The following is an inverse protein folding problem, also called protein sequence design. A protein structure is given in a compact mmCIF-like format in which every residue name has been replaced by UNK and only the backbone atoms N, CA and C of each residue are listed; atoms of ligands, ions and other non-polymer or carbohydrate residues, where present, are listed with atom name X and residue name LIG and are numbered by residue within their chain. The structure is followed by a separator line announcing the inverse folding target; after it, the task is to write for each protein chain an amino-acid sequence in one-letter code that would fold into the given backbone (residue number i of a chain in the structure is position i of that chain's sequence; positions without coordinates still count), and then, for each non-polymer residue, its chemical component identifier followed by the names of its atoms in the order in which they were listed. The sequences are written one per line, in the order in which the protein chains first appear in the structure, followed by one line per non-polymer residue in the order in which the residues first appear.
data_IF_531272423611
#
_entry.id   IF_531272423611
#
_cell.length_a   1.000
_cell.length_b   1.000
_cell.length_c   1.000
_cell.angle_alpha   90.00
_cell.angle_beta   90.00
_cell.angle_gamma   90.00
#
_symmetry.space_group_name_H-M   'P 1'
#
loop_
_entity.id
_entity.type
_entity.pdbx_description
1 polymer ?
#
# COMPACT_ATOMS: atom_id res chain seq x y z
N UNK A 1 -53.31 -27.98 40.31
CA UNK A 1 -53.41 -28.76 39.09
C UNK A 1 -51.89 -29.12 38.64
N UNK A 2 -51.81 -30.75 38.88
CA UNK A 2 -50.51 -31.67 38.65
C UNK A 2 -50.33 -31.35 37.31
N UNK A 3 -49.39 -31.50 36.66
CA UNK A 3 -48.61 -31.75 35.64
C UNK A 3 -47.01 -31.98 35.38
N UNK A 4 -45.99 -32.75 36.04
CA UNK A 4 -45.89 -34.26 35.46
C UNK A 4 -44.97 -33.87 34.52
N UNK A 5 -43.02 -33.92 34.59
CA UNK A 5 -42.24 -34.03 33.68
C UNK A 5 -42.26 -35.26 32.52
N UNK A 6 -41.54 -35.56 31.85
CA UNK A 6 -40.05 -35.61 31.72
C UNK A 6 -38.95 -35.75 30.85
N UNK A 7 -37.78 -35.27 30.90
CA UNK A 7 -36.73 -36.05 30.12
C UNK A 7 -36.55 -35.72 28.58
N UNK A 8 -34.64 -35.98 28.72
CA UNK A 8 -34.20 -36.62 27.74
C UNK A 8 -32.72 -35.73 28.00
N UNK A 9 -31.65 -36.14 28.62
CA UNK A 9 -30.86 -36.77 27.71
C UNK A 9 -29.69 -36.80 27.13
N UNK A 10 -28.42 -36.63 27.62
CA UNK A 10 -27.35 -36.80 26.41
C UNK A 10 -27.24 -35.67 25.01
N UNK A 11 -25.84 -35.03 24.99
CA UNK A 11 -24.71 -35.16 25.24
C UNK A 11 -23.45 -34.99 25.05
N UNK A 12 -22.49 -35.15 25.67
CA UNK A 12 -21.04 -34.63 25.62
C UNK A 12 -20.27 -35.55 24.12
N UNK A 13 -20.46 -34.46 23.41
CA UNK A 13 -19.02 -34.54 22.25
C UNK A 13 -18.68 -33.45 21.61
N UNK A 14 -17.14 -33.80 21.52
CA UNK A 14 -16.61 -32.78 20.69
C UNK A 14 -17.16 -32.27 19.84
N UNK A 15 -16.41 -30.55 19.14
CA UNK A 15 -16.18 -30.58 17.98
C UNK A 15 -16.16 -29.07 17.94
N UNK A 16 -14.24 -29.11 17.83
CA UNK A 16 -13.90 -28.01 16.97
C UNK A 16 -14.02 -26.87 16.23
N UNK A 17 -13.41 -26.10 16.13
CA UNK A 17 -13.45 -25.29 15.12
C UNK A 17 -13.17 -23.65 15.39
N UNK A 18 -12.00 -23.10 14.99
CA UNK A 18 -11.16 -21.71 14.86
C UNK A 18 -11.76 -20.79 15.46
N UNK A 19 -10.59 -20.12 15.72
CA UNK A 19 -9.21 -19.58 15.23
C UNK A 19 -8.93 -19.03 15.79
N UNK A 20 -7.81 -18.34 16.55
CA UNK A 20 -6.58 -17.80 16.84
C UNK A 20 -6.19 -17.57 15.62
N UNK A 21 -6.57 -15.92 15.38
CA UNK A 21 -5.99 -15.18 14.30
C UNK A 21 -4.58 -14.92 13.55
N UNK A 22 -3.95 -16.42 13.95
CA UNK A 22 -2.35 -16.07 13.60
C UNK A 22 -2.07 -17.25 12.05
N UNK A 23 -3.14 -18.33 12.46
CA UNK A 23 -2.59 -19.30 10.69
C UNK A 23 -2.90 -19.38 9.79
N UNK A 24 -3.23 -18.08 8.94
CA UNK A 24 -3.50 -17.84 7.25
C UNK A 24 -3.06 -16.67 6.64
N UNK A 25 -2.78 -15.64 7.15
CA UNK A 25 -1.96 -14.63 6.98
C UNK A 25 -0.44 -14.62 7.21
N UNK A 26 0.03 -15.64 7.94
CA UNK A 26 1.66 -15.86 7.96
C UNK A 26 2.16 -16.89 7.24
N UNK A 27 1.19 -17.56 6.66
CA UNK A 27 2.28 -18.82 5.92
C UNK A 27 2.39 -18.71 4.11
N UNK A 28 1.61 -17.70 3.81
CA UNK A 28 1.36 -17.30 2.05
C UNK A 28 2.30 -16.02 1.53
N UNK A 29 2.89 -15.46 2.78
CA UNK A 29 4.21 -14.77 2.21
C UNK A 29 5.32 -14.89 2.09
N UNK A 30 5.97 -16.27 2.40
CA UNK A 30 6.61 -16.76 2.87
C UNK A 30 7.71 -17.69 1.87
N UNK A 31 7.06 -18.07 0.66
CA UNK A 31 7.40 -19.25 -0.18
C UNK A 31 8.06 -18.36 -1.63
N UNK A 32 7.36 -17.42 -2.06
CA UNK A 32 8.18 -16.54 -2.99
C UNK A 32 8.26 -15.49 -3.34
N UNK A 33 9.63 -14.91 -3.30
CA UNK A 33 10.02 -13.83 -3.91
C UNK A 33 11.70 -13.87 -3.69
N UNK A 34 12.56 -13.99 -4.54
CA UNK A 34 13.92 -13.63 -4.20
C UNK A 34 14.47 -12.31 -3.92
N UNK A 35 13.93 -12.17 -2.75
CA UNK A 35 14.74 -10.78 -1.92
C UNK A 35 16.08 -10.65 -3.06
N UNK A 36 15.73 -8.89 -3.67
CA UNK A 36 16.59 -8.76 -4.70
C UNK A 36 17.75 -7.66 -4.27
N UNK A 37 18.73 -7.39 -4.76
CA UNK A 37 19.45 -6.43 -4.05
C UNK A 37 19.49 -4.66 -4.97
N UNK A 38 18.90 -3.65 -4.09
CA UNK A 38 18.88 -2.44 -4.70
C UNK A 38 20.08 -2.11 -4.93
N UNK A 39 19.66 -0.68 -5.99
CA UNK A 39 21.00 0.26 -6.03
C UNK A 39 22.00 0.28 -5.31
N UNK A 40 21.64 0.13 -3.71
CA UNK A 40 22.99 0.51 -2.67
C UNK A 40 23.17 -0.76 -2.01
N UNK A 41 22.79 -1.99 -2.39
CA UNK A 41 23.63 -3.41 -2.17
C UNK A 41 22.40 -3.77 -1.15
N UNK A 42 21.57 -3.56 -0.52
CA UNK A 42 20.36 -3.91 -0.03
C UNK A 42 18.92 -5.22 -0.44
N UNK A 43 19.17 -5.69 0.58
CA UNK A 43 18.23 -7.18 0.11
C UNK A 43 16.90 -6.91 0.48
N UNK A 44 16.20 -6.00 -0.30
CA UNK A 44 14.49 -6.23 0.18
C UNK A 44 13.57 -7.33 -0.65
N UNK A 45 12.66 -7.17 -0.29
CA UNK A 45 11.38 -8.18 -0.85
C UNK A 45 11.50 -7.70 -2.61
N UNK A 46 11.38 -8.93 -2.89
CA UNK A 46 11.07 -7.94 -4.72
C UNK A 46 9.87 -7.35 -4.92
N UNK A 47 8.50 -8.10 -3.97
CA UNK A 47 7.38 -7.96 -4.34
C UNK A 47 7.39 -6.15 -3.94
N UNK A 48 8.27 -5.67 -2.94
CA UNK A 48 8.40 -4.33 -2.14
C UNK A 48 8.74 -3.59 -3.33
N UNK A 49 10.19 -3.72 -4.26
CA UNK A 49 10.53 -3.25 -5.22
C UNK A 49 9.48 -3.02 -6.27
N UNK A 50 9.05 -3.82 -6.87
CA UNK A 50 8.32 -3.79 -7.76
C UNK A 50 7.20 -2.96 -7.64
N UNK A 51 6.40 -2.90 -6.41
CA UNK A 51 5.16 -1.91 -5.72
C UNK A 51 5.89 -0.72 -5.94
N UNK A 52 7.05 -0.43 -5.34
CA UNK A 52 7.57 0.78 -4.85
C UNK A 52 7.77 1.83 -6.15
N UNK A 53 8.39 0.89 -7.30
CA UNK A 53 8.85 1.38 -8.76
C UNK A 53 7.77 1.49 -9.41
N UNK A 54 6.29 0.94 -9.35
CA UNK A 54 5.15 1.00 -9.62
C UNK A 54 4.58 2.49 -9.25
N UNK A 55 4.67 2.72 -7.64
CA UNK A 55 4.11 3.90 -7.46
C UNK A 55 4.87 5.30 -8.02
N UNK A 56 6.33 5.36 -8.05
CA UNK A 56 7.33 5.81 -8.87
C UNK A 56 6.46 6.37 -9.94
N UNK A 57 6.79 5.51 -11.19
CA UNK A 57 6.52 5.58 -12.47
C UNK A 57 5.17 5.88 -12.64
N UNK A 58 4.29 5.42 -11.76
CA UNK A 58 3.15 6.15 -11.74
C UNK A 58 2.48 7.34 -11.42
N UNK A 59 2.90 7.94 -10.19
CA UNK A 59 3.08 9.41 -9.89
C UNK A 59 4.05 10.19 -10.72
N UNK A 60 5.36 9.93 -11.11
CA UNK A 60 6.05 10.51 -12.25
C UNK A 60 5.25 11.03 -13.81
N UNK A 61 4.56 9.20 -14.18
CA UNK A 61 3.67 10.13 -15.36
C UNK A 61 2.15 10.85 -14.97
N UNK A 62 1.40 11.08 -13.39
CA UNK A 62 0.59 11.59 -13.56
C UNK A 62 1.10 13.35 -13.08
N UNK A 63 2.34 13.51 -12.77
CA UNK A 63 2.54 15.40 -12.36
C UNK A 63 3.62 15.81 -13.88
N UNK A 64 4.42 15.13 -14.44
CA UNK A 64 5.21 15.43 -15.13
C UNK A 64 4.62 15.57 -17.07
N UNK A 65 3.62 14.53 -17.15
CA UNK A 65 2.84 15.02 -18.37
C UNK A 65 1.85 15.58 -18.52
N UNK A 66 1.82 16.92 -18.80
CA UNK A 66 1.37 18.33 -19.43
C UNK A 66 0.08 17.39 -19.99
N UNK A 67 -0.86 17.56 -19.37
CA UNK A 67 -1.98 17.24 -19.89
C UNK A 67 -2.20 17.89 -21.49
N UNK A 68 -1.99 18.89 -21.63
CA UNK A 68 -2.13 19.89 -22.81
C UNK A 68 -3.50 20.39 -22.60
N UNK A 69 -4.23 20.62 -21.42
CA UNK A 69 -5.59 20.25 -21.27
C UNK A 69 -6.50 19.25 -21.52
N UNK A 70 -6.08 17.80 -21.60
CA UNK A 70 -7.00 16.54 -21.54
C UNK A 70 -7.02 16.03 -20.56
N UNK A 71 -8.04 16.54 -19.63
CA UNK A 71 -8.64 16.24 -18.40
C UNK A 71 -9.06 14.72 -18.41
N UNK A 72 -9.59 13.69 -19.49
CA UNK A 72 -9.48 12.61 -19.40
C UNK A 72 -8.26 11.85 -19.15
N UNK A 73 -6.86 11.96 -19.59
CA UNK A 73 -6.15 11.15 -19.65
C UNK A 73 -5.15 12.24 -18.21
N UNK A 74 -5.21 13.27 -17.58
CA UNK A 74 -4.81 13.81 -16.06
C UNK A 74 -5.91 12.88 -15.40
N UNK A 75 -7.41 12.27 -15.64
CA UNK A 75 -7.50 11.59 -14.70
C UNK A 75 -7.17 10.18 -14.50
N UNK A 76 -7.17 9.57 -15.57
CA UNK A 76 -6.48 7.96 -16.10
C UNK A 76 -5.13 8.04 -15.60
N UNK A 77 -4.06 8.64 -15.49
CA UNK A 77 -3.08 8.91 -14.97
C UNK A 77 -3.29 8.82 -13.21
N UNK A 78 -3.89 9.74 -12.77
CA UNK A 78 -4.18 10.16 -11.43
C UNK A 78 -4.96 9.25 -10.82
N UNK A 79 -5.85 8.39 -11.42
CA UNK A 79 -6.09 7.15 -11.18
C UNK A 79 -5.26 6.21 -11.17
N UNK A 80 -4.44 5.69 -11.91
CA UNK A 80 -3.56 4.34 -12.06
C UNK A 80 -2.64 5.21 -10.79
N UNK A 81 -1.77 5.93 -10.53
CA UNK A 81 -1.45 6.76 -9.25
C UNK A 81 -1.90 6.26 -8.22
N UNK A 82 -3.17 6.66 -7.86
CA UNK A 82 -3.97 6.11 -6.76
C UNK A 82 -4.36 4.54 -6.32
N UNK A 83 -4.10 3.96 -7.36
CA UNK A 83 -4.28 2.86 -7.21
C UNK A 83 -3.27 1.73 -6.78
N UNK A 84 -1.77 2.47 -7.38
CA UNK A 84 -0.15 1.72 -7.40
C UNK A 84 -0.56 2.10 -5.68
N UNK A 85 -0.62 3.73 -4.87
CA UNK A 85 -0.48 3.96 -3.71
C UNK A 85 -1.56 2.88 -2.80
N UNK A 86 -2.17 2.76 -3.40
CA UNK A 86 -3.22 1.87 -2.68
C UNK A 86 -2.92 0.78 -2.26
N UNK A 87 -2.27 -0.22 -3.44
CA UNK A 87 -1.76 -1.51 -3.27
C UNK A 87 -0.64 -1.45 -2.50
N UNK A 88 0.55 -0.24 -2.96
CA UNK A 88 1.87 -0.14 -1.94
C UNK A 88 1.48 0.01 -1.00
N UNK A 89 0.38 0.76 -0.20
CA UNK A 89 0.12 1.30 1.37
C UNK A 89 -0.34 -0.08 1.70
N UNK A 90 -1.39 -0.84 1.17
CA UNK A 90 -1.82 -2.29 1.50
C UNK A 90 -1.26 -3.06 1.43
N UNK A 91 -0.12 -3.14 0.84
CA UNK A 91 0.67 -4.02 1.48
C UNK A 91 2.11 -4.07 1.79
N UNK A 92 2.37 -3.15 2.32
CA UNK A 92 3.29 -2.64 2.92
C UNK A 92 3.47 -1.80 4.16
N UNK A 93 2.60 -1.19 4.41
CA UNK A 93 2.46 -0.48 5.51
C UNK A 93 2.23 -1.14 6.91
N UNK A 94 3.26 -0.36 7.34
CA UNK A 94 3.53 -0.86 8.99
C UNK A 94 4.63 -2.22 9.06
N UNK A 95 5.30 -2.59 7.53
CA UNK A 95 5.87 -4.02 7.60
C UNK A 95 7.79 -3.26 8.35
N UNK A 96 7.60 -3.94 9.16
CA UNK A 96 9.50 -3.77 10.20
C UNK A 96 9.85 -3.70 8.93
N UNK A 97 10.71 -5.08 8.10
CA UNK A 97 11.18 -5.03 7.25
C UNK A 97 11.54 -4.21 5.67
N UNK A 98 10.87 -3.08 5.58
CA UNK A 98 11.03 -2.23 4.75
C UNK A 98 10.90 -0.13 5.38
N UNK A 99 10.04 -0.59 6.66
CA UNK A 99 9.79 0.38 7.46
C UNK A 99 10.98 1.72 7.57
N UNK A 100 11.76 0.87 7.65
CA UNK A 100 13.40 1.66 8.00
C UNK A 100 14.36 2.07 6.99
N UNK A 101 14.15 1.53 5.67
CA UNK A 101 14.13 2.00 4.27
C UNK A 101 13.91 3.81 3.73
N UNK A 102 15.40 3.91 3.09
CA UNK A 102 15.14 5.04 3.04
C UNK A 102 14.31 5.39 1.39
N UNK A 103 14.02 4.45 1.00
CA UNK A 103 13.12 4.12 -0.68
C UNK A 103 11.88 4.10 0.03
N UNK A 104 11.31 3.74 1.62
CA UNK A 104 9.80 3.41 1.98
C UNK A 104 9.25 4.80 2.57
N UNK A 105 10.65 5.17 3.60
CA UNK A 105 10.40 6.77 4.01
C UNK A 105 10.15 7.97 3.04
N UNK A 106 11.12 7.90 2.21
CA UNK A 106 10.92 8.75 0.96
C UNK A 106 9.21 8.95 0.09
N UNK A 107 8.80 7.64 -0.68
CA UNK A 107 7.90 6.80 -0.55
C UNK A 107 6.66 7.48 0.22
N UNK A 108 6.54 7.10 1.61
CA UNK A 108 5.58 8.12 2.39
C UNK A 108 5.57 9.19 2.89
N UNK A 109 6.62 10.13 2.81
CA UNK A 109 6.72 11.93 2.46
C UNK A 109 6.02 12.13 1.47
N UNK A 110 6.23 11.70 0.02
CA UNK A 110 5.97 11.85 -1.30
C UNK A 110 4.09 11.69 -1.29
N UNK A 111 3.69 10.27 -0.66
CA UNK A 111 2.07 9.98 -0.63
C UNK A 111 1.68 11.27 0.45
N UNK A 112 2.53 11.66 1.76
CA UNK A 112 1.92 12.15 2.45
C UNK A 112 1.48 13.81 2.16
N UNK A 113 2.44 14.14 1.31
CA UNK A 113 2.62 15.22 1.04
C UNK A 113 1.53 15.74 -0.22
N UNK A 114 1.12 14.67 -1.36
CA UNK A 114 0.21 14.82 -1.34
C UNK A 114 -1.20 14.59 -1.19
N UNK A 115 -1.64 13.76 -0.25
CA UNK A 115 -2.92 13.38 0.67
C UNK A 115 -2.67 14.89 1.27
N UNK A 116 -2.07 15.34 2.05
CA UNK A 116 -2.35 16.67 3.00
C UNK A 116 -2.72 17.70 2.23
N UNK A 117 -2.50 17.93 0.55
CA UNK A 117 -2.16 19.16 -0.33
C UNK A 117 -4.26 19.01 -0.99
N UNK A 118 -4.74 17.48 -1.24
CA UNK A 118 -5.52 17.28 -1.86
C UNK A 118 -6.60 17.11 -0.52
N UNK A 119 -6.40 16.77 0.92
CA UNK A 119 -7.10 17.10 1.77
C UNK A 119 -7.61 18.26 2.40
N UNK A 120 -6.37 19.26 1.90
CA UNK A 120 -7.18 20.71 2.15
C UNK A 120 -7.61 21.61 1.01
N UNK A 121 -7.18 20.90 -0.50
CA UNK A 121 -7.70 21.89 -1.45
C UNK A 121 -8.91 21.34 -2.44
N UNK A 122 -9.13 20.32 -2.07
CA UNK A 122 -10.19 19.04 -2.44
C UNK A 122 -9.63 18.40 -3.55
N UNK A 123 -10.07 17.26 -4.18
CA UNK A 123 -9.60 16.40 -4.94
C UNK A 123 -9.19 16.56 -6.36
N UNK A 124 -9.93 17.71 -6.70
CA UNK A 124 -9.86 18.45 -8.14
C UNK A 124 -9.05 19.24 -7.98
N UNK A 125 -8.37 20.03 -6.92
CA UNK A 125 -7.66 21.10 -6.93
C UNK A 125 -5.97 20.70 -8.27
N UNK A 126 -6.27 21.91 -8.63
CA UNK A 126 -4.22 21.63 -9.37
C UNK A 126 -3.71 21.84 -8.53
N UNK A 127 -2.59 21.26 -8.79
CA UNK A 127 -1.38 20.69 -7.40
C UNK A 127 -0.15 22.31 -7.87
N UNK A 128 0.12 22.90 -7.31
CA UNK A 128 0.80 24.41 -7.17
C UNK A 128 2.70 23.37 -7.46
N UNK A 129 3.38 24.37 -8.10
CA UNK A 129 4.44 24.12 -8.82
C UNK A 129 5.65 23.32 -7.88
N UNK A 130 5.51 24.31 -6.40
CA UNK A 130 6.13 23.93 -5.28
C UNK A 130 5.99 22.67 -4.78
N UNK A 131 4.69 22.20 -4.70
CA UNK A 131 4.05 20.93 -4.04
C UNK A 131 4.32 19.59 -5.17
N UNK A 132 4.36 19.89 -6.17
CA UNK A 132 5.02 19.08 -7.35
C UNK A 132 6.08 18.95 -7.08
N UNK A 133 7.30 19.58 -7.68
CA UNK A 133 8.48 19.31 -7.28
C UNK A 133 8.94 18.57 -6.10
N UNK A 134 8.55 19.30 -5.34
CA UNK A 134 8.88 18.53 -3.82
C UNK A 134 8.68 17.18 -3.78
N UNK A 135 6.95 16.88 -4.23
CA UNK A 135 6.98 15.37 -4.57
C UNK A 135 8.18 14.48 -5.63
N UNK A 136 8.34 15.24 -6.87
CA UNK A 136 9.24 14.39 -7.67
C UNK A 136 10.78 14.70 -6.88
N UNK A 137 10.78 15.43 -5.85
CA UNK A 137 12.18 15.13 -5.32
C UNK A 137 12.51 14.33 -4.76
N UNK A 138 11.16 14.20 -3.55
CA UNK A 138 11.15 12.54 -2.81
C UNK A 138 10.82 11.44 -3.85
N UNK A 139 10.38 11.18 -5.01
CA UNK A 139 10.65 10.52 -5.76
C UNK A 139 11.30 10.14 -6.38
N UNK A 140 12.32 11.02 -6.88
CA UNK A 140 13.69 10.40 -7.15
C UNK A 140 15.09 10.41 -6.33
N UNK A 141 14.60 10.50 -5.19
CA UNK A 141 15.30 9.94 -4.00
C UNK A 141 14.75 8.61 -4.03
N UNK A 142 13.30 8.16 -3.57
CA UNK A 142 12.72 7.14 -3.59
C UNK A 142 13.59 5.83 -4.61
N UNK A 143 13.50 6.09 -6.03
CA UNK A 143 14.43 5.55 -7.16
C UNK A 143 15.73 5.39 -6.62
N UNK A 144 16.19 6.55 -6.12
CA UNK A 144 18.05 6.20 -6.22
C UNK A 144 18.36 5.05 -4.66
N UNK A 145 17.04 4.92 -4.11
CA UNK A 145 17.13 3.39 -3.04
C UNK A 145 16.82 2.44 -3.27
N UNK A 146 15.93 2.31 -4.66
CA UNK A 146 14.94 0.93 -5.28
C UNK A 146 16.50 0.29 -5.96
#
# INVERSE_FOLDING_TARGET
MEVSAPVRVRADDESNGSGGEEGVLGAIKSIFDPNEKTKTGKVLPKAYLKAAREVVRTLRESLEEDDGGNMAKFRRNADAAKESIREFLGGWRGQKAVAAEESYVALEKAIRSLAEFYSKAGPSASLPQDVRNKILDDLSTADAYL
#
